data_IF_117923470285
#
_entry.id   IF_117923470285
#
_cell.length_a   1.000
_cell.length_b   1.000
_cell.length_c   1.000
_cell.angle_alpha   90.00
_cell.angle_beta   90.00
_cell.angle_gamma   90.00
#
_symmetry.space_group_name_H-M   'P 1'
#
loop_
_entity.id
_entity.type
_entity.pdbx_description
1 polymer ?
#
# COMPACT_ATOMS: atom_id res chain seq x y z
N UNK A 1 -5.17 8.48 24.41
CA UNK A 1 -5.53 7.10 24.71
C UNK A 1 -4.56 6.12 24.88
N UNK A 2 -4.51 5.68 23.13
CA UNK A 2 -3.85 4.39 23.50
C UNK A 2 -1.85 4.82 23.41
N UNK A 3 -1.59 6.01 23.19
CA UNK A 3 -0.63 6.04 23.22
C UNK A 3 0.11 6.77 24.88
N UNK A 4 -1.05 7.07 25.74
CA UNK A 4 -0.93 7.53 26.89
C UNK A 4 -0.84 5.69 27.54
N UNK A 5 -1.65 4.71 27.64
CA UNK A 5 -1.57 3.65 27.97
C UNK A 5 -0.51 2.89 27.97
N UNK A 6 0.16 3.47 26.66
CA UNK A 6 1.59 2.68 26.23
C UNK A 6 2.74 2.79 26.44
N UNK A 7 2.98 4.23 27.46
CA UNK A 7 3.62 5.40 27.97
C UNK A 7 4.41 5.77 26.94
N UNK A 8 3.73 5.77 25.42
CA UNK A 8 5.19 6.73 24.50
C UNK A 8 4.03 7.79 23.89
N UNK A 9 4.88 8.79 23.57
CA UNK A 9 4.46 10.01 22.63
C UNK A 9 3.86 9.89 21.86
N UNK A 10 2.23 10.56 21.46
CA UNK A 10 1.96 10.67 20.37
C UNK A 10 2.25 10.72 19.41
N UNK A 11 3.64 11.42 18.82
CA UNK A 11 4.34 11.65 17.69
C UNK A 11 5.32 10.23 17.31
N UNK A 12 5.54 9.39 18.53
CA UNK A 12 5.95 8.22 18.25
C UNK A 12 5.20 7.13 17.73
N UNK A 13 3.66 7.10 18.25
CA UNK A 13 2.51 6.23 17.41
C UNK A 13 2.20 6.70 16.68
N UNK A 14 2.30 7.70 15.97
CA UNK A 14 2.03 8.25 14.80
C UNK A 14 3.12 7.66 13.73
N UNK A 15 4.38 8.03 14.42
CA UNK A 15 5.59 7.65 13.40
C UNK A 15 4.96 6.54 13.00
N UNK A 16 5.37 5.37 14.77
CA UNK A 16 4.81 3.89 13.91
C UNK A 16 3.77 3.66 13.09
N UNK A 17 3.17 4.07 13.41
CA UNK A 17 1.65 3.85 12.13
C UNK A 17 2.14 3.80 11.44
N UNK A 18 2.60 5.23 10.66
CA UNK A 18 3.03 5.56 9.19
C UNK A 18 4.08 4.74 8.76
N UNK A 19 5.00 4.03 9.23
CA UNK A 19 5.94 3.11 8.95
C UNK A 19 5.24 1.82 9.00
N UNK A 20 4.65 1.59 9.83
CA UNK A 20 3.91 -0.12 9.47
C UNK A 20 2.94 0.03 8.04
N UNK A 21 2.16 1.21 7.80
CA UNK A 21 1.38 1.26 6.68
C UNK A 21 2.21 1.60 5.62
N UNK A 22 3.37 2.37 5.29
CA UNK A 22 3.79 2.50 4.56
C UNK A 22 5.06 1.57 4.05
N UNK A 23 5.53 0.47 4.83
CA UNK A 23 6.96 -0.43 4.91
C UNK A 23 6.34 -1.98 5.51
N UNK A 24 5.36 -2.19 5.58
CA UNK A 24 4.97 -3.38 6.31
C UNK A 24 4.36 -4.35 4.96
N UNK A 25 4.98 -5.43 4.71
CA UNK A 25 4.34 -6.56 4.08
C UNK A 25 3.19 -7.74 4.36
N UNK A 26 1.82 -7.73 3.97
CA UNK A 26 1.15 -8.42 4.24
C UNK A 26 1.56 -10.07 4.01
N UNK A 27 2.06 -10.92 4.60
CA UNK A 27 1.97 -12.50 4.29
C UNK A 27 1.04 -12.93 4.86
N UNK A 28 0.55 -14.40 4.06
CA UNK A 28 -0.46 -15.15 4.25
C UNK A 28 0.21 -16.38 4.26
N UNK A 29 0.44 -17.00 5.76
CA UNK A 29 1.26 -17.80 6.65
C UNK A 29 -0.42 -19.00 6.87
N UNK A 30 0.30 -20.51 6.11
CA UNK A 30 -0.60 -21.37 6.93
C UNK A 30 -0.90 -21.67 8.33
N UNK A 31 -2.04 -21.75 9.12
CA UNK A 31 -2.17 -21.79 10.58
C UNK A 31 -3.03 -23.60 10.66
N UNK A 32 -1.80 -24.39 10.62
CA UNK A 32 -2.30 -25.92 10.99
C UNK A 32 -1.34 -26.80 11.76
N UNK A 33 -2.11 -26.76 13.01
CA UNK A 33 -2.11 -28.04 13.96
C UNK A 33 -1.00 -28.76 14.18
N UNK A 34 -0.48 -28.69 15.42
CA UNK A 34 0.01 -29.49 16.33
C UNK A 34 0.53 -30.73 16.00
N UNK A 35 2.27 -31.30 15.59
CA UNK A 35 2.54 -32.09 15.14
C UNK A 35 1.85 -33.73 15.88
N UNK A 36 0.74 -33.89 15.60
CA UNK A 36 -0.30 -34.96 16.53
C UNK A 36 -1.60 -35.44 16.15
N UNK A 37 -1.48 -35.83 14.92
CA UNK A 37 -2.61 -36.83 14.54
C UNK A 37 -2.63 -36.84 13.00
N UNK A 38 -2.28 -38.70 12.77
CA UNK A 38 -2.41 -38.61 11.24
C UNK A 38 -3.59 -39.21 11.13
N UNK A 39 -4.60 -38.39 9.85
CA UNK A 39 -5.97 -38.63 10.08
C UNK A 39 -5.97 -37.89 8.60
N UNK A 40 -6.26 -38.79 7.48
CA UNK A 40 -6.84 -38.38 6.08
C UNK A 40 -8.11 -37.63 6.10
N UNK A 41 -8.10 -36.42 6.15
CA UNK A 41 -9.02 -35.57 5.68
C UNK A 41 -8.76 -34.09 5.37
N UNK A 42 -8.95 -33.86 4.15
CA UNK A 42 -8.88 -32.37 3.70
C UNK A 42 -9.16 -31.00 4.83
N UNK A 43 -7.68 -31.07 5.97
CA UNK A 43 -8.35 -30.30 6.99
C UNK A 43 -8.15 -28.53 5.79
N UNK A 44 -8.86 -27.79 5.61
CA UNK A 44 -9.19 -26.39 5.70
C UNK A 44 -8.24 -25.78 6.40
N UNK A 45 -6.59 -25.07 5.56
CA UNK A 45 -6.03 -24.75 6.47
C UNK A 45 -6.02 -23.09 6.65
N UNK A 46 -6.29 -23.05 7.87
CA UNK A 46 -6.64 -21.58 8.19
C UNK A 46 -5.61 -20.84 7.93
N UNK A 47 -5.66 -19.78 6.67
CA UNK A 47 -4.34 -18.79 6.32
C UNK A 47 -5.10 -17.73 7.18
N UNK A 48 -3.85 -17.50 8.48
CA UNK A 48 -3.70 -16.15 8.90
C UNK A 48 -2.67 -15.01 7.99
N UNK A 49 -3.38 -14.11 7.63
CA UNK A 49 -2.42 -12.88 7.08
C UNK A 49 -1.70 -12.31 8.52
N UNK A 50 -0.70 -11.79 8.60
CA UNK A 50 0.35 -10.99 9.47
C UNK A 50 0.87 -10.26 8.27
N UNK A 51 1.71 -8.67 9.18
CA UNK A 51 2.52 -7.36 8.45
C UNK A 51 3.86 -7.82 8.78
N UNK A 52 4.99 -7.85 8.53
CA UNK A 52 6.16 -8.09 8.87
C UNK A 52 6.89 -6.90 8.28
N UNK A 53 7.91 -6.21 8.59
CA UNK A 53 8.71 -5.47 8.53
C UNK A 53 10.00 -6.23 7.78
N UNK A 54 10.47 -6.24 6.32
CA UNK A 54 11.42 -7.00 5.75
C UNK A 54 12.74 -5.87 5.57
N UNK A 55 13.76 -5.76 6.64
CA UNK A 55 14.86 -4.94 6.22
C UNK A 55 15.58 -5.07 5.24
N UNK A 56 15.92 -4.36 4.22
CA UNK A 56 16.44 -4.27 3.09
C UNK A 56 15.39 -4.26 2.21
N UNK A 57 14.64 -5.42 1.90
CA UNK A 57 13.35 -5.69 1.14
C UNK A 57 12.39 -4.21 0.86
N UNK A 58 12.23 -3.74 2.09
CA UNK A 58 11.42 -2.52 2.47
C UNK A 58 12.15 -1.31 1.36
N UNK A 59 13.13 -1.53 1.26
CA UNK A 59 13.61 -0.15 0.40
C UNK A 59 13.32 -0.15 -1.08
N UNK A 60 12.69 -1.36 -1.78
CA UNK A 60 12.64 -1.38 -3.47
C UNK A 60 11.29 -0.95 -3.17
N UNK A 61 11.45 0.41 -4.58
CA UNK A 61 9.78 1.25 -4.79
C UNK A 61 9.13 0.59 -5.38
N UNK A 62 7.89 1.46 -5.46
CA UNK A 62 6.86 0.70 -6.47
C UNK A 62 6.45 0.98 -7.90
N UNK A 63 6.46 0.54 -8.86
CA UNK A 63 5.75 1.29 -9.80
C UNK A 63 4.38 0.91 -10.17
N UNK A 64 3.24 1.22 -10.29
CA UNK A 64 2.09 1.01 -10.99
C UNK A 64 1.99 0.08 -12.07
N UNK A 65 2.87 0.45 -13.66
CA UNK A 65 2.39 0.08 -14.59
C UNK A 65 3.67 -0.74 -14.94
N UNK A 66 5.11 -0.52 -14.21
CA UNK A 66 6.37 -0.98 -15.09
C UNK A 66 6.90 -2.16 -13.92
N UNK A 67 6.46 -2.17 -12.91
CA UNK A 67 7.04 -3.33 -11.68
C UNK A 67 7.98 -4.21 -12.57
N UNK A 68 9.30 -4.36 -12.22
CA UNK A 68 9.87 -5.08 -12.90
C UNK A 68 10.64 -6.68 -11.77
N UNK A 69 9.57 -6.43 -10.62
CA UNK A 69 10.53 -7.64 -9.60
C UNK A 69 8.97 -7.95 -8.95
N UNK A 70 8.84 -9.04 -7.99
CA UNK A 70 7.87 -9.40 -6.99
C UNK A 70 8.45 -9.69 -6.09
N UNK A 71 7.51 -10.21 -4.56
CA UNK A 71 8.19 -10.49 -3.89
C UNK A 71 7.80 -12.03 -3.51
N UNK A 72 8.41 -12.88 -2.93
CA UNK A 72 8.33 -14.56 -2.98
C UNK A 72 8.56 -14.58 -1.70
N UNK A 73 7.49 -15.52 -0.94
CA UNK A 73 8.22 -16.49 0.40
C UNK A 73 8.70 -18.31 -0.58
N UNK A 74 9.70 -18.16 -0.66
CA UNK A 74 10.71 -19.46 -0.93
C UNK A 74 10.37 -20.18 0.68
N UNK A 75 9.74 -21.60 0.21
CA UNK A 75 10.10 -22.90 1.15
C UNK A 75 9.18 -22.59 2.66
N UNK A 76 7.47 -22.09 2.50
CA UNK A 76 7.11 -21.95 3.53
C UNK A 76 6.69 -22.49 4.67
N UNK A 77 6.73 -23.71 4.16
CA UNK A 77 6.47 -25.30 5.04
C UNK A 77 7.70 -25.50 5.66
N UNK A 78 8.98 -25.00 5.90
CA UNK A 78 10.55 -25.02 6.47
C UNK A 78 10.56 -24.56 7.47
N UNK A 79 11.15 -24.02 8.33
CA UNK A 79 11.30 -23.70 9.54
C UNK A 79 12.12 -22.48 8.99
N UNK A 80 12.87 -22.97 7.93
CA UNK A 80 13.49 -21.64 7.26
C UNK A 80 12.96 -20.91 6.18
N UNK A 81 12.30 -19.85 6.17
CA UNK A 81 11.31 -19.43 5.48
C UNK A 81 11.89 -18.48 4.87
N UNK A 82 12.44 -18.15 3.39
CA UNK A 82 13.10 -17.01 2.75
C UNK A 82 12.12 -16.14 2.13
N UNK A 83 12.22 -14.70 2.51
CA UNK A 83 11.49 -13.60 1.84
C UNK A 83 12.84 -13.75 0.02
N UNK A 84 12.09 -12.95 -0.88
CA UNK A 84 13.15 -13.08 -1.73
C UNK A 84 12.22 -11.93 -2.80
N UNK A 85 13.20 -11.39 -3.79
CA UNK A 85 12.57 -10.47 -5.17
C UNK A 85 12.83 -11.04 -6.09
N UNK A 86 12.16 -11.49 -7.21
CA UNK A 86 12.33 -12.06 -8.09
C UNK A 86 11.91 -11.52 -9.33
N UNK A 87 13.32 -11.22 -10.08
CA UNK A 87 12.69 -10.44 -11.48
C UNK A 87 11.77 -10.85 -12.08
N UNK A 88 10.57 -10.32 -12.61
CA UNK A 88 9.31 -10.98 -13.66
C UNK A 88 10.33 -10.78 -15.20
N UNK A 89 11.05 -10.15 -15.46
CA UNK A 89 11.72 -9.80 -17.04
C UNK A 89 13.59 -9.50 -16.55
N UNK A 90 13.67 -9.21 -17.82
CA UNK A 90 15.17 -9.06 -17.71
C UNK A 90 15.38 -7.54 -17.14
N UNK A 91 16.45 -7.43 -15.88
CA UNK A 91 16.72 -6.02 -15.75
C UNK A 91 18.29 -5.60 -16.29
N UNK A 92 18.23 -4.58 -16.96
CA UNK A 92 19.58 -3.75 -17.35
C UNK A 92 20.20 -3.49 -16.36
N UNK A 93 21.67 -3.36 -16.18
CA UNK A 93 22.69 -2.74 -15.19
C UNK A 93 22.42 -1.07 -15.01
N UNK A 94 22.20 -0.98 -13.76
CA UNK A 94 22.06 0.60 -13.51
C UNK A 94 20.36 1.07 -13.60
N UNK A 95 19.26 -0.35 -14.09
CA UNK A 95 18.04 0.28 -13.95
C UNK A 95 17.35 0.02 -12.41
N UNK A 96 16.58 0.97 -12.09
CA UNK A 96 16.30 0.41 -10.31
C UNK A 96 15.30 -0.75 -10.75
N UNK A 97 15.16 -1.26 -9.31
CA UNK A 97 14.15 -2.95 -9.24
C UNK A 97 12.89 -2.30 -8.16
N UNK A 98 12.00 -2.31 -8.76
CA UNK A 98 10.57 -1.74 -8.42
C UNK A 98 9.61 -3.49 -8.47
N UNK A 99 8.82 -2.91 -7.83
CA UNK A 99 7.44 -3.96 -7.50
C UNK A 99 6.40 -3.39 -7.16
N UNK A 100 5.32 -3.98 -7.26
CA UNK A 100 4.10 -3.87 -6.90
C UNK A 100 3.34 -3.91 -5.54
N UNK A 101 2.92 -3.00 -5.00
CA UNK A 101 2.67 -2.31 -4.01
C UNK A 101 1.41 -2.75 -3.74
N UNK A 102 0.83 -3.64 -2.08
CA UNK A 102 -0.40 -3.90 -2.15
C UNK A 102 -0.75 -5.38 -2.93
N UNK A 103 -1.84 -4.59 -3.58
CA UNK A 103 -2.24 -6.25 -4.47
C UNK A 103 -2.42 -5.22 -6.07
N UNK A 104 -1.83 -4.39 -6.69
CA UNK A 104 -1.32 -4.25 -7.68
C UNK A 104 -2.47 -3.14 -8.61
N UNK A 105 -3.81 -3.20 -7.84
CA UNK A 105 -5.01 -2.21 -8.38
C UNK A 105 -5.20 -0.96 -7.54
N UNK A 106 -4.11 -0.48 -6.46
CA UNK A 106 -4.24 0.25 -5.84
C UNK A 106 -4.35 2.32 -6.94
N UNK A 107 -4.95 2.67 -6.32
CA UNK A 107 -5.48 4.22 -6.93
C UNK A 107 -4.43 4.95 -6.41
N UNK A 108 -3.93 6.45 -7.35
CA UNK A 108 -2.96 7.01 -6.57
C UNK A 108 -3.76 7.80 -4.52
N UNK A 109 -4.74 7.94 -4.93
CA UNK A 109 -5.37 8.04 -3.50
C UNK A 109 -5.10 7.09 -2.37
N UNK A 110 -5.12 5.54 -2.77
CA UNK A 110 -4.68 4.90 -1.90
C UNK A 110 -2.93 4.94 -1.84
N UNK A 111 -2.39 4.88 -2.58
CA UNK A 111 -1.13 5.26 -2.46
C UNK A 111 -0.76 6.64 -2.23
N UNK A 112 -1.29 7.29 -1.84
CA UNK A 112 -1.03 8.95 -1.03
C UNK A 112 -1.47 8.38 0.41
N UNK A 113 -2.61 8.30 1.14
CA UNK A 113 -2.91 7.92 2.24
C UNK A 113 -1.89 6.64 2.97
N UNK A 114 -1.58 5.15 2.15
CA UNK A 114 -0.94 4.06 3.13
C UNK A 114 0.79 4.41 2.74
N UNK A 115 1.28 5.11 1.52
CA UNK A 115 2.62 5.61 1.41
C UNK A 115 2.92 6.40 1.14
N UNK A 116 1.89 7.14 1.04
CA UNK A 116 3.06 8.53 1.19
C UNK A 116 3.17 9.26 -0.25
N UNK A 117 3.19 9.29 -1.18
CA UNK A 117 2.94 9.01 -2.88
C UNK A 117 2.14 9.51 -4.01
N UNK A 118 2.38 10.34 -4.33
CA UNK A 118 1.45 9.83 -5.82
C UNK A 118 2.19 9.52 -7.19
N UNK A 119 1.99 8.84 -7.25
CA UNK A 119 2.61 7.96 -9.14
C UNK A 119 2.52 9.17 -10.16
N UNK A 120 3.29 9.18 -11.16
CA UNK A 120 3.15 10.34 -12.33
C UNK A 120 1.86 9.43 -12.99
N UNK A 121 2.24 7.98 -13.24
CA UNK A 121 1.33 7.18 -14.22
C UNK A 121 0.79 5.97 -13.32
N UNK A 122 -1.00 6.03 -12.93
CA UNK A 122 -1.47 4.73 -12.80
C UNK A 122 -2.73 4.86 -13.32
N UNK A 123 -2.63 3.56 -14.00
CA UNK A 123 -3.88 2.77 -14.96
C UNK A 123 -4.92 2.55 -14.42
N UNK A 124 -4.46 2.20 -13.07
CA UNK A 124 -6.09 2.13 -12.35
C UNK A 124 -7.17 3.67 -11.93
N UNK A 125 -6.56 4.78 -11.75
CA UNK A 125 -7.07 6.13 -11.68
C UNK A 125 -8.05 6.23 -12.97
N UNK A 126 -6.85 5.83 -14.25
CA UNK A 126 -7.51 6.05 -15.32
C UNK A 126 -8.47 5.18 -15.42
N UNK A 127 -8.76 3.71 -15.34
CA UNK A 127 -9.44 2.91 -14.70
C UNK A 127 -11.06 3.37 -14.39
N UNK A 128 -10.77 3.81 -13.25
CA UNK A 128 -11.83 4.38 -12.16
C UNK A 128 -12.59 5.91 -12.44
N UNK A 129 -11.84 6.44 -13.43
CA UNK A 129 -12.61 7.67 -14.11
C UNK A 129 -13.38 7.16 -15.51
N UNK A 130 -12.78 6.47 -16.13
CA UNK A 130 -13.76 6.03 -16.85
C UNK A 130 -14.95 5.20 -16.75
N UNK A 131 -14.91 4.70 -15.40
CA UNK A 131 -15.86 3.94 -15.01
C UNK A 131 -17.18 5.10 -13.94
N UNK A 132 -16.90 6.47 -14.12
CA UNK A 132 -17.43 7.32 -13.19
C UNK A 132 -18.17 8.32 -14.91
N UNK A 133 -18.02 7.58 -15.96
CA UNK A 133 -18.30 8.63 -17.17
C UNK A 133 -18.09 9.28 -17.62
N UNK A 134 -18.41 10.15 -18.41
CA UNK A 134 -17.72 11.09 -19.69
C UNK A 134 -17.79 12.62 -18.79
N UNK A 135 -18.65 12.44 -18.23
CA UNK A 135 -19.47 13.95 -17.38
C UNK A 135 -18.04 13.89 -16.08
N UNK A 136 -17.69 13.19 -15.94
CA UNK A 136 -16.47 12.94 -14.51
C UNK A 136 -15.39 13.93 -14.98
N UNK A 137 -15.35 14.39 -16.09
CA UNK A 137 -13.80 15.19 -16.42
C UNK A 137 -14.85 16.58 -16.69
N UNK A 138 -15.98 16.76 -17.48
CA UNK A 138 -16.54 18.00 -17.82
C UNK A 138 -16.59 18.76 -16.12
N UNK A 139 -16.95 17.97 -14.88
CA UNK A 139 -16.99 19.12 -13.79
C UNK A 139 -15.78 19.38 -13.11
N UNK A 140 -14.69 19.19 -14.19
CA UNK A 140 -13.04 19.29 -13.68
C UNK A 140 -12.85 20.80 -13.53
N UNK A 141 -13.71 21.73 -14.21
CA UNK A 141 -12.90 23.21 -14.61
C UNK A 141 -13.14 24.29 -13.54
N UNK A 142 -13.30 23.64 -12.40
CA UNK A 142 -13.04 24.08 -10.80
C UNK A 142 -12.61 23.76 -9.78
N UNK A 143 -11.93 22.64 -10.44
CA UNK A 143 -10.95 21.68 -9.27
C UNK A 143 -9.74 22.09 -9.29
N UNK A 144 -9.09 22.88 -9.75
CA UNK A 144 -7.54 23.11 -9.95
C UNK A 144 -7.40 25.15 -8.95
N UNK A 145 -7.09 24.45 -8.23
CA UNK A 145 -6.48 25.53 -7.11
C UNK A 145 -5.01 25.85 -7.27
N UNK A 146 -4.64 27.37 -7.01
CA UNK A 146 -3.72 27.85 -6.91
C UNK A 146 -2.80 27.47 -5.59
N UNK A 147 -1.70 27.72 -5.21
CA UNK A 147 -1.02 27.37 -3.74
C UNK A 147 -1.67 28.73 -2.91
N UNK A 148 -1.73 29.61 -3.73
CA UNK A 148 -1.89 30.78 -2.88
C UNK A 148 -3.62 31.14 -2.49
N UNK A 149 -4.15 30.04 -3.87
CA UNK A 149 -5.90 29.77 -3.03
C UNK A 149 -6.16 29.28 -1.80
N UNK A 150 -5.01 27.88 -1.94
CA UNK A 150 -5.55 26.71 -0.56
C UNK A 150 -4.84 27.49 0.21
N UNK A 151 -3.66 28.20 0.48
CA UNK A 151 -3.40 28.75 1.84
C UNK A 151 -4.12 29.58 1.99
N UNK A 152 -4.67 30.42 1.12
CA UNK A 152 -5.57 31.22 1.79
C UNK A 152 -7.17 31.36 2.72
N UNK A 153 -7.54 30.00 1.56
CA UNK A 153 -9.02 28.92 2.04
C UNK A 153 -8.30 28.13 3.61
N UNK A 154 -7.17 27.98 3.74
CA UNK A 154 -7.04 27.47 5.09
C UNK A 154 -7.50 28.39 6.14
N UNK A 155 -6.15 29.54 6.37
CA UNK A 155 -6.38 30.73 6.62
C UNK A 155 -7.72 31.17 6.96
N UNK A 156 -8.71 31.13 5.98
CA UNK A 156 -9.91 31.49 6.50
C UNK A 156 -10.79 30.67 7.26
N UNK A 157 -10.46 29.26 7.11
CA UNK A 157 -11.50 28.23 8.19
C UNK A 157 -11.88 27.21 7.41
N UNK A 158 -11.79 26.57 5.94
CA UNK A 158 -12.01 25.57 5.16
C UNK A 158 -13.81 26.34 4.90
N UNK A 159 -14.18 26.82 5.37
CA UNK A 159 -15.89 27.12 4.63
C UNK A 159 -15.62 27.87 3.48
N UNK A 160 -15.06 28.34 2.90
CA UNK A 160 -14.57 28.42 1.64
C UNK A 160 -14.74 27.26 0.56
N UNK A 161 -14.07 26.12 0.81
CA UNK A 161 -14.58 24.87 0.15
C UNK A 161 -16.55 24.66 -0.13
N UNK A 162 -17.13 25.22 0.06
CA UNK A 162 -18.37 25.33 -0.54
C UNK A 162 -18.35 23.64 -1.68
N UNK A 163 -19.55 22.90 -0.77
CA UNK A 163 -19.59 21.74 -1.70
C UNK A 163 -18.23 20.33 -2.50
N UNK A 164 -18.02 20.21 -1.55
CA UNK A 164 -17.32 18.82 -1.72
C UNK A 164 -18.38 17.61 -0.95
N UNK A 165 -19.64 17.95 -1.24
CA UNK A 165 -20.39 17.01 -0.65
C UNK A 165 -21.56 16.40 -1.81
N UNK A 166 -21.51 15.70 -2.86
CA UNK A 166 -22.18 15.28 -3.47
C UNK A 166 -21.60 13.79 -4.08
#
# INVERSE_FOLDING_TARGET
ELAEKSGVSKEELQFATWLISSRSFVISISVGGDEGAGGSGAVAANKKAIRVLLPYLDMINHSSDNANSELHLIDPEKDEAWFAIRATRPIKAGKEITISYGTGVESSVELLQNYGFVPDENRIDKMMLKKGGDECLESLEDWDTTLEEDEKALEEGGDALGNMAN
#
